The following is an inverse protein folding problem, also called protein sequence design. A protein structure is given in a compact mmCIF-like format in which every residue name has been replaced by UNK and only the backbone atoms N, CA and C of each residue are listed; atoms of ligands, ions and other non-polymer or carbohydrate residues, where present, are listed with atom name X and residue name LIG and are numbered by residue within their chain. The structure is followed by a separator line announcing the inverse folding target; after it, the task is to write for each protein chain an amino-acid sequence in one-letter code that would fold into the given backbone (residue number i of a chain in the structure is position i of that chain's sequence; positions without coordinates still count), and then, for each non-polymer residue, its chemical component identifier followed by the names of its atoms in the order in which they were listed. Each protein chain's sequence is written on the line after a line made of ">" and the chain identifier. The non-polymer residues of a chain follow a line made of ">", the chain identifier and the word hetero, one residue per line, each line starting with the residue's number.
data_IF_187052675114
#
_entry.id   IF_187052675114
#
_cell.length_a   1.000
_cell.length_b   1.000
_cell.length_c   1.000
_cell.angle_alpha   90.00
_cell.angle_beta   90.00
_cell.angle_gamma   90.00
#
_symmetry.space_group_name_H-M   'P 1'
#
loop_
_entity.id
_entity.type
_entity.pdbx_description
1 polymer ?
#
# COMPACT_ATOMS: atom_id res chain seq x y z
N UNK A 1 12.08 20.80 -15.21
CA UNK A 1 12.60 19.59 -14.73
C UNK A 1 12.35 18.26 -14.01
N UNK A 2 11.32 18.13 -14.07
CA UNK A 2 9.74 17.24 -13.87
C UNK A 2 10.59 15.54 -14.82
N UNK A 3 11.23 15.72 -15.63
CA UNK A 3 10.97 14.98 -16.29
C UNK A 3 12.32 13.27 -16.35
N UNK A 4 13.30 14.57 -15.36
CA UNK A 4 15.14 14.11 -15.25
C UNK A 4 14.47 12.98 -13.91
N UNK A 5 13.43 13.31 -13.20
CA UNK A 5 12.96 12.63 -12.16
C UNK A 5 12.11 11.64 -12.05
N UNK A 6 11.40 11.49 -13.30
CA UNK A 6 11.00 10.22 -14.08
C UNK A 6 11.73 9.54 -14.23
N UNK A 7 12.42 9.78 -14.91
CA UNK A 7 13.46 8.69 -15.28
C UNK A 7 14.29 8.56 -14.74
N UNK A 8 14.93 8.77 -13.60
CA UNK A 8 15.69 8.21 -12.88
C UNK A 8 14.86 7.47 -12.02
N UNK A 9 13.41 7.89 -11.26
CA UNK A 9 13.04 6.77 -10.86
C UNK A 9 12.21 5.07 -11.46
N UNK A 10 12.82 5.74 -12.70
CA UNK A 10 12.28 4.25 -13.76
C UNK A 10 13.58 3.51 -13.69
N UNK A 11 14.59 3.90 -14.05
CA UNK A 11 16.00 2.86 -13.92
C UNK A 11 15.97 2.89 -12.70
N UNK A 12 16.18 3.55 -11.24
CA UNK A 12 16.25 2.59 -9.88
C UNK A 12 14.92 1.52 -9.56
N UNK A 13 14.08 1.41 -10.53
CA UNK A 13 12.92 1.09 -10.15
C UNK A 13 13.60 -0.53 -10.82
N UNK A 14 14.15 -0.58 -11.71
CA UNK A 14 14.80 -1.49 -12.13
C UNK A 14 15.59 -2.77 -11.46
N UNK A 15 16.53 -2.13 -10.77
CA UNK A 15 17.57 -2.91 -9.97
C UNK A 15 16.90 -3.24 -8.87
N UNK A 16 16.15 -2.13 -8.22
CA UNK A 16 15.26 -2.43 -6.65
C UNK A 16 14.23 -3.56 -7.09
N UNK A 17 13.53 -3.76 -8.16
CA UNK A 17 12.73 -5.04 -8.43
C UNK A 17 13.35 -6.44 -8.64
N UNK A 18 14.24 -6.47 -9.16
CA UNK A 18 15.48 -7.98 -9.05
C UNK A 18 15.88 -7.87 -7.81
N UNK A 19 16.57 -7.04 -6.84
CA UNK A 19 16.78 -6.96 -5.52
C UNK A 19 16.45 -7.10 -4.51
N UNK A 20 14.86 -6.85 -4.28
CA UNK A 20 14.01 -7.29 -3.46
C UNK A 20 13.36 -8.00 -3.68
N UNK A 21 13.63 -9.13 -3.01
CA UNK A 21 12.32 -10.53 -3.16
C UNK A 21 11.07 -9.49 -1.93
N UNK A 22 9.89 -9.53 -2.49
CA UNK A 22 8.53 -9.28 -1.85
C UNK A 22 8.27 -10.26 -1.61
N UNK A 23 8.34 -11.08 -0.73
CA UNK A 23 7.43 -12.07 0.04
C UNK A 23 6.56 -11.96 0.62
N UNK A 24 5.31 -10.84 0.09
CA UNK A 24 4.29 -10.96 0.53
C UNK A 24 3.31 -12.48 1.53
N UNK A 25 3.39 -11.97 2.53
CA UNK A 25 2.90 -13.10 3.80
C UNK A 25 1.35 -12.70 4.18
N UNK A 26 0.19 -12.91 3.55
CA UNK A 26 0.28 -14.44 2.69
C UNK A 26 0.48 -14.11 1.15
N UNK A 27 1.19 -15.06 0.50
CA UNK A 27 1.46 -14.94 -1.04
C UNK A 27 -0.03 -14.73 -1.72
N UNK A 28 -0.95 -15.17 -1.14
CA UNK A 28 -2.67 -15.06 -1.33
C UNK A 28 -3.69 -14.76 -1.01
N UNK A 29 -3.30 -13.58 -0.35
CA UNK A 29 -4.27 -12.77 0.87
C UNK A 29 -5.80 -12.85 0.52
N UNK A 30 -6.37 -13.06 -0.96
CA UNK A 30 -7.41 -13.35 -1.03
C UNK A 30 -8.14 -14.72 -1.00
N UNK A 31 -7.14 -15.65 -1.21
CA UNK A 31 -7.75 -16.91 -1.21
C UNK A 31 -7.23 -17.51 -0.04
N UNK A 32 -6.14 -17.24 0.68
CA UNK A 32 -5.79 -18.10 2.26
C UNK A 32 -6.82 -17.11 3.28
N UNK A 33 -7.25 -16.22 3.22
CA UNK A 33 -7.75 -15.25 4.14
C UNK A 33 -9.56 -14.97 3.98
N UNK A 34 -9.85 -15.82 2.62
CA UNK A 34 -11.14 -15.98 1.90
C UNK A 34 -11.91 -14.05 1.90
N UNK A 35 -10.72 -13.70 1.31
CA UNK A 35 -11.21 -11.78 1.75
C UNK A 35 -12.32 -11.61 0.79
N UNK A 36 -13.25 -11.13 1.16
CA UNK A 36 -14.50 -10.70 0.48
C UNK A 36 -13.82 -9.45 -0.03
N UNK A 37 -13.65 -8.80 -1.20
CA UNK A 37 -12.84 -7.57 -2.11
C UNK A 37 -14.20 -6.13 -2.26
N UNK A 38 -15.33 -6.90 -2.43
CA UNK A 38 -17.07 -5.83 -2.60
C UNK A 38 -17.13 -5.86 -1.35
N UNK A 39 -16.48 -6.31 -0.34
CA UNK A 39 -16.54 -5.15 0.87
C UNK A 39 -16.01 -4.34 1.76
N UNK A 40 -15.75 -2.93 2.11
CA UNK A 40 -15.27 -2.21 2.84
C UNK A 40 -13.78 -2.84 3.31
N UNK A 41 -12.65 -2.55 3.09
CA UNK A 41 -11.41 -3.18 3.63
C UNK A 41 -10.55 -2.18 4.04
N UNK A 42 -10.22 -1.92 5.47
CA UNK A 42 -9.41 -1.23 5.98
C UNK A 42 -7.98 -1.90 6.35
N UNK A 43 -6.85 -0.93 5.92
CA UNK A 43 -5.53 -1.48 6.06
C UNK A 43 -5.16 -0.75 6.97
N UNK A 44 -4.24 -1.46 7.73
CA UNK A 44 -3.63 -0.76 9.27
C UNK A 44 -2.20 -0.60 8.75
N UNK A 45 -0.96 0.16 9.31
CA UNK A 45 -0.11 0.25 8.86
C UNK A 45 0.64 0.44 10.21
N UNK A 46 1.62 0.28 10.55
CA UNK A 46 2.05 0.31 12.18
C UNK A 46 2.56 2.07 12.28
N UNK A 47 3.24 2.53 11.25
CA UNK A 47 4.10 3.85 11.44
C UNK A 47 3.25 5.23 10.29
N UNK A 48 3.45 6.01 10.59
CA UNK A 48 3.35 7.59 9.64
C UNK A 48 4.38 7.09 8.45
N UNK A 49 5.01 6.41 7.47
CA UNK A 49 6.01 6.21 6.75
C UNK A 49 5.62 6.49 5.45
N UNK A 50 5.50 7.38 3.94
CA UNK A 50 5.29 7.45 3.17
C UNK A 50 5.78 6.13 2.09
N UNK A 51 7.19 6.18 2.52
CA UNK A 51 7.78 5.03 1.28
C UNK A 51 7.39 3.42 1.75
N UNK A 52 6.44 3.54 3.04
CA UNK A 52 6.18 2.14 3.48
C UNK A 52 4.71 2.52 2.74
N UNK A 53 4.01 3.37 2.72
CA UNK A 53 2.47 3.44 2.47
C UNK A 53 2.57 3.27 0.27
N UNK A 54 3.64 3.85 -0.16
CA UNK A 54 3.96 3.42 -1.44
C UNK A 54 4.18 1.95 -2.05
N UNK A 55 5.66 1.27 -0.81
CA UNK A 55 5.71 0.11 -1.22
C UNK A 55 4.09 -0.98 -0.82
N UNK A 56 3.71 -0.53 0.01
CA UNK A 56 2.29 -1.35 0.60
C UNK A 56 1.39 -1.37 -0.36
N UNK A 57 0.75 0.16 -0.91
CA UNK A 57 -0.02 0.22 -2.12
C UNK A 57 0.39 -0.51 -3.54
N UNK A 58 1.48 -0.50 -3.51
CA UNK A 58 2.03 -1.82 -5.34
C UNK A 58 1.66 -2.90 -4.35
N UNK A 59 1.95 -3.22 -3.60
CA UNK A 59 1.57 -4.76 -2.85
C UNK A 59 0.39 -5.01 -3.17
N UNK A 60 -0.84 -4.15 -2.91
CA UNK A 60 -2.11 -4.43 -2.61
C UNK A 60 -2.39 -4.66 -4.02
N UNK A 61 -2.77 -4.01 -4.93
CA UNK A 61 -2.74 -3.54 -6.56
C UNK A 61 -1.82 -4.72 -7.23
N UNK A 62 -0.62 -5.57 -7.11
CA UNK A 62 -0.29 -6.52 -7.52
C UNK A 62 -0.72 -8.26 -6.81
N UNK A 63 -1.54 -7.82 -5.71
CA UNK A 63 -2.55 -9.01 -5.50
C UNK A 63 -3.95 -8.68 -5.53
N UNK A 64 -4.33 -7.94 -6.65
CA UNK A 64 -5.88 -7.65 -6.79
C UNK A 64 -6.62 -6.75 -5.46
N UNK A 65 -5.87 -6.62 -4.12
CA UNK A 65 -6.58 -6.06 -3.52
C UNK A 65 -7.07 -4.58 -3.63
N UNK A 66 -7.98 -3.90 -3.19
CA UNK A 66 -8.56 -2.54 -3.41
C UNK A 66 -7.30 -1.44 -2.75
N UNK A 67 -7.69 -0.45 -3.97
CA UNK A 67 -6.38 0.30 -3.71
C UNK A 67 -6.29 1.32 -2.36
N UNK A 68 -5.41 1.40 -1.19
CA UNK A 68 -4.97 1.51 -0.08
C UNK A 68 -5.45 3.54 -0.19
N UNK A 69 -5.12 4.12 -1.43
CA UNK A 69 -5.86 5.39 -1.40
C UNK A 69 -6.86 5.97 -1.50
N UNK A 70 -8.13 5.00 -2.27
CA UNK A 70 -9.18 5.09 -2.58
C UNK A 70 -9.95 5.01 -1.11
N UNK A 71 -10.83 5.91 -1.42
CA UNK A 71 -11.98 5.81 -0.28
C UNK A 71 -12.89 4.51 -0.51
N UNK A 72 -12.80 4.05 1.28
CA UNK A 72 -14.18 2.89 1.46
C UNK A 72 -15.39 3.55 1.49
N UNK A 73 -16.33 3.39 1.09
CA UNK A 73 -17.89 4.06 0.94
C UNK A 73 -18.54 2.95 2.03
N UNK A 74 -19.06 3.26 3.49
CA UNK A 74 -19.55 2.85 4.74
C UNK A 74 -20.46 3.47 5.05
N UNK A 75 -21.90 3.15 4.60
CA UNK A 75 -23.47 3.27 5.13
C UNK A 75 -22.90 4.63 4.30
N UNK A 76 -22.93 5.07 3.18
CA UNK A 76 -22.77 6.36 2.31
C UNK A 76 -22.38 7.51 2.64
N UNK A 77 -21.13 7.05 3.57
CA UNK A 77 -19.86 7.85 4.56
C UNK A 77 -18.18 7.25 3.60
N UNK A 78 -17.94 8.43 3.31
CA UNK A 78 -16.45 8.08 2.32
C UNK A 78 -15.35 8.19 3.16
N UNK A 79 -15.31 7.25 3.90
CA UNK A 79 -13.82 7.17 4.39
C UNK A 79 -12.38 6.76 4.41
N UNK A 80 -11.75 6.81 4.85
CA UNK A 80 -9.94 6.85 4.11
C UNK A 80 -9.90 4.97 4.21
N UNK A 81 -9.17 4.66 3.17
CA UNK A 81 -9.33 2.82 3.30
C UNK A 81 -8.10 2.60 4.00
N UNK A 82 -7.49 3.74 4.70
CA UNK A 82 -5.82 3.27 5.54
C UNK A 82 -5.64 3.99 6.77
N UNK A 83 -5.40 3.38 8.25
CA UNK A 83 -5.10 3.87 9.05
C UNK A 83 -4.00 3.57 9.67
N UNK A 84 -2.68 4.41 10.38
CA UNK A 84 -1.75 4.38 11.06
C UNK A 84 -1.95 4.14 12.24
N UNK A 85 -1.27 2.65 13.45
CA UNK A 85 -1.23 2.51 14.49
C UNK A 85 -0.37 3.67 15.44
N UNK A 86 0.51 3.93 15.08
CA UNK A 86 1.47 5.14 15.64
C UNK A 86 1.81 6.20 14.50
N UNK A 87 1.45 7.50 14.72
CA UNK A 87 1.92 8.81 14.13
C UNK A 87 2.96 9.15 14.15
N UNK A 88 3.75 7.93 14.93
CA UNK A 88 5.57 7.88 15.27
C UNK A 88 5.97 8.63 15.96
N UNK A 89 7.20 8.30 17.01
CA UNK A 89 7.50 9.48 17.40
C UNK A 89 7.85 10.69 17.43
N UNK A 90 6.44 11.49 17.78
CA UNK A 90 6.99 12.87 17.86
C UNK A 90 8.29 13.48 18.44
N UNK A 91 9.28 13.63 17.92
CA UNK A 91 10.14 13.91 18.42
C UNK A 91 10.34 15.45 18.54
N UNK A 92 9.98 15.71 20.01
CA UNK A 92 9.53 17.25 20.02
C UNK A 92 8.71 18.09 19.84
#
# INVERSE_FOLDING_TARGET
>A
MANFINMYRQLLSLPLSALVKNNPIPANPIEELSLNIHQPIVYVLPYTSQTDFVIFRRNCLALGLPDPAEKNEINGVKLPRYVYLDEGRRIF
#
